data_IF_359355207544
#
_entry.id   IF_359355207544
#
_cell.length_a   1.000
_cell.length_b   1.000
_cell.length_c   1.000
_cell.angle_alpha   90.00
_cell.angle_beta   90.00
_cell.angle_gamma   90.00
#
_symmetry.space_group_name_H-M   'P 1'
#
loop_
_entity.id
_entity.type
_entity.pdbx_description
1 polymer ?
#
# COMPACT_ATOMS: atom_id res chain seq x y z
N UNK A 1 13.73 -8.35 -25.20
CA UNK A 1 13.35 -8.14 -23.82
C UNK A 1 11.99 -8.37 -24.17
N UNK A 2 10.90 -8.57 -23.45
CA UNK A 2 9.44 -8.65 -23.86
C UNK A 2 9.43 -6.97 -23.01
N UNK A 3 8.30 -6.42 -23.05
CA UNK A 3 7.46 -5.01 -22.85
C UNK A 3 6.54 -5.38 -21.63
N UNK A 4 6.74 -4.38 -20.64
CA UNK A 4 5.81 -4.36 -19.59
C UNK A 4 4.34 -4.97 -19.87
N UNK A 5 4.10 -4.29 -20.97
CA UNK A 5 2.48 -4.27 -21.14
C UNK A 5 2.49 -6.09 -21.51
N UNK A 6 3.86 -6.77 -22.21
CA UNK A 6 3.01 -7.98 -22.64
C UNK A 6 3.57 -9.08 -21.28
N UNK A 7 4.73 -8.51 -20.28
CA UNK A 7 4.97 -9.51 -19.08
C UNK A 7 3.66 -9.28 -18.43
N UNK A 8 2.67 -7.98 -17.93
CA UNK A 8 1.18 -7.71 -17.67
C UNK A 8 0.38 -9.09 -18.17
N UNK A 9 0.15 -8.89 -19.57
CA UNK A 9 -0.64 -9.87 -20.24
C UNK A 9 -0.68 -10.53 -20.13
N UNK A 10 0.34 -11.21 -19.80
CA UNK A 10 0.89 -12.62 -19.89
C UNK A 10 0.78 -13.20 -18.25
N UNK A 11 0.62 -12.26 -17.15
CA UNK A 11 0.24 -12.06 -15.82
C UNK A 11 -0.48 -12.42 -15.53
N UNK A 12 -1.82 -11.34 -15.96
CA UNK A 12 -3.14 -11.75 -15.99
C UNK A 12 -3.60 -12.78 -16.43
N UNK A 13 -3.36 -13.30 -17.34
CA UNK A 13 -3.46 -14.52 -18.34
C UNK A 13 -3.76 -15.58 -16.71
N UNK A 14 -2.73 -15.59 -16.06
CA UNK A 14 -2.36 -16.80 -15.27
C UNK A 14 -3.85 -17.16 -13.85
N UNK A 15 -4.21 -18.37 -13.93
CA UNK A 15 -5.13 -19.01 -12.54
C UNK A 15 -4.54 -17.77 -10.90
N UNK A 16 -5.57 -17.48 -10.91
CA UNK A 16 -5.87 -16.70 -9.39
C UNK A 16 -4.84 -17.13 -8.59
N UNK A 17 -5.02 -18.59 -8.21
CA UNK A 17 -3.81 -18.79 -7.33
C UNK A 17 -1.92 -18.25 -7.61
N UNK A 18 -1.90 -19.21 -9.18
CA UNK A 18 -0.52 -18.54 -9.43
C UNK A 18 -0.14 -16.98 -9.60
N UNK A 19 -1.21 -15.81 -9.85
CA UNK A 19 -1.05 -15.28 -9.95
C UNK A 19 -1.15 -14.28 -8.38
N UNK A 20 -1.70 -14.58 -7.77
CA UNK A 20 -1.82 -14.31 -6.16
C UNK A 20 -0.25 -14.32 -5.92
N UNK A 21 0.30 -15.65 -6.13
CA UNK A 21 1.72 -15.76 -6.01
C UNK A 21 3.00 -15.46 -6.62
N UNK A 22 3.03 -15.12 -7.96
CA UNK A 22 3.50 -14.15 -8.36
C UNK A 22 3.42 -12.27 -8.04
N UNK A 23 2.14 -12.14 -7.29
CA UNK A 23 2.00 -10.98 -6.71
C UNK A 23 3.10 -10.77 -5.45
N UNK A 24 2.98 -11.69 -4.65
CA UNK A 24 3.68 -12.04 -3.34
C UNK A 24 5.14 -11.75 -3.86
N UNK A 25 5.54 -12.30 -4.72
CA UNK A 25 7.02 -12.20 -4.79
C UNK A 25 7.68 -11.20 -5.40
N UNK A 26 6.60 -10.43 -6.69
CA UNK A 26 7.02 -8.90 -6.66
C UNK A 26 6.80 -8.12 -6.23
N UNK A 27 6.05 -8.53 -4.95
CA UNK A 27 5.82 -7.15 -3.75
C UNK A 27 7.41 -7.33 -3.22
N UNK A 28 7.59 -8.82 -2.65
CA UNK A 28 9.17 -9.02 -1.74
C UNK A 28 10.60 -8.18 -2.49
N UNK A 29 9.98 -8.88 -3.82
CA UNK A 29 11.66 -7.85 -4.75
C UNK A 29 11.32 -6.80 -4.67
N UNK A 30 10.67 -5.86 -4.49
CA UNK A 30 10.53 -4.74 -4.27
C UNK A 30 10.85 -4.15 -2.98
N UNK A 31 10.71 -4.64 -1.82
CA UNK A 31 11.10 -4.93 -0.56
C UNK A 31 12.48 -4.61 -0.42
N UNK A 32 13.10 -5.29 -1.30
CA UNK A 32 14.50 -5.43 -1.13
C UNK A 32 15.34 -4.09 -1.85
N UNK A 33 14.80 -3.26 -2.41
CA UNK A 33 15.27 -2.30 -2.81
C UNK A 33 15.07 -1.28 -2.16
N UNK A 34 14.00 -1.10 -1.08
CA UNK A 34 13.64 0.18 -0.02
C UNK A 34 14.85 0.10 0.78
N UNK A 35 15.46 1.53 0.55
CA UNK A 35 16.56 2.05 1.21
C UNK A 35 15.75 1.82 2.70
N UNK A 36 17.29 1.20 3.65
CA UNK A 36 17.19 1.21 4.89
C UNK A 36 16.36 2.69 5.77
N UNK A 37 17.26 3.67 4.96
CA UNK A 37 16.25 4.75 5.61
C UNK A 37 15.12 5.59 4.98
N UNK A 38 14.33 4.69 4.46
CA UNK A 38 13.36 5.14 4.59
C UNK A 38 12.18 4.45 5.44
N UNK A 39 12.78 2.79 5.63
CA UNK A 39 12.16 1.97 6.55
C UNK A 39 11.85 2.33 7.88
N UNK A 40 13.29 3.15 7.82
CA UNK A 40 13.66 3.68 9.92
C UNK A 40 12.70 4.95 9.52
N UNK A 41 12.97 5.72 8.60
CA UNK A 41 12.22 6.82 8.85
C UNK A 41 11.05 6.93 9.09
N UNK A 42 9.68 5.61 8.10
CA UNK A 42 8.18 5.43 8.41
C UNK A 42 8.40 4.43 10.02
N UNK A 43 9.35 3.74 10.74
CA UNK A 43 9.34 3.19 11.55
C UNK A 43 9.34 4.10 12.47
N UNK A 44 9.85 5.20 12.73
CA UNK A 44 9.90 6.56 13.22
C UNK A 44 8.94 6.96 13.23
N UNK A 45 7.80 7.22 12.78
CA UNK A 45 6.72 7.57 12.31
C UNK A 45 5.48 6.85 12.54
N UNK A 46 5.53 5.95 12.81
CA UNK A 46 4.36 4.85 13.42
C UNK A 46 4.77 4.82 14.93
N UNK A 47 6.22 4.48 14.96
CA UNK A 47 6.11 4.82 16.46
C UNK A 47 5.86 6.24 17.38
N UNK A 48 6.05 7.23 16.65
CA UNK A 48 5.56 8.52 17.03
C UNK A 48 3.99 8.62 17.16
N UNK A 49 3.05 8.23 16.13
CA UNK A 49 1.96 8.24 15.92
C UNK A 49 1.63 7.37 17.18
N UNK A 50 1.71 6.22 17.31
CA UNK A 50 1.61 5.63 18.75
C UNK A 50 1.43 6.10 19.57
N UNK A 51 2.70 7.15 19.90
CA UNK A 51 2.46 7.68 20.83
C UNK A 51 1.87 8.97 21.48
N UNK A 52 1.52 9.47 20.24
CA UNK A 52 0.17 10.60 19.99
C UNK A 52 -0.94 10.07 20.50
N UNK A 53 -1.41 8.82 20.06
CA UNK A 53 -2.34 8.22 20.36
C UNK A 53 -2.54 7.72 22.01
N UNK A 54 -1.46 7.31 22.44
CA UNK A 54 -1.40 6.58 23.69
C UNK A 54 -1.15 8.00 25.11
N UNK A 55 -0.82 9.19 24.52
CA UNK A 55 -0.74 10.33 25.31
C UNK A 55 -2.10 11.43 25.25
N UNK A 56 -3.10 11.16 24.40
CA UNK A 56 -4.08 11.59 23.59
C UNK A 56 -3.55 13.26 23.05
N UNK A 57 -2.84 13.10 22.68
CA UNK A 57 -2.26 14.30 21.80
C UNK A 57 -3.24 14.17 20.25
N UNK A 58 -3.19 13.20 20.24
CA UNK A 58 -4.01 12.86 18.60
C UNK A 58 -5.42 12.47 19.05
N UNK A 59 -6.02 13.88 18.39
CA UNK A 59 -7.58 14.00 18.36
C UNK A 59 -7.98 12.20 17.49
N UNK A 60 -8.61 11.48 17.94
CA UNK A 60 -8.73 10.23 17.04
C UNK A 60 -10.29 10.72 16.56
N UNK A 61 -10.63 9.72 15.28
CA UNK A 61 -12.12 9.69 15.07
C UNK A 61 -12.25 8.31 15.00
N UNK A 62 -13.78 8.09 15.05
CA UNK A 62 -13.97 6.14 14.91
C UNK A 62 -13.58 5.70 13.57
N UNK A 63 -12.87 4.42 13.25
CA UNK A 63 -12.83 3.81 11.85
C UNK A 63 -13.27 4.00 10.73
N UNK A 64 -14.78 3.93 10.95
CA UNK A 64 -15.45 3.47 9.61
C UNK A 64 -15.11 4.94 9.14
N UNK A 65 -15.76 5.95 9.68
CA UNK A 65 -16.10 7.69 9.48
C UNK A 65 -14.50 7.43 9.00
N UNK A 66 -12.81 7.41 9.24
CA UNK A 66 -12.09 7.47 8.89
C UNK A 66 -12.00 6.64 7.10
N UNK A 67 -12.32 5.72 7.16
CA UNK A 67 -12.33 4.48 6.32
C UNK A 67 -13.24 5.39 4.82
N UNK A 68 -14.38 5.77 5.72
CA UNK A 68 -15.36 6.48 4.85
C UNK A 68 -14.80 7.86 3.91
N UNK A 69 -14.49 8.58 4.68
CA UNK A 69 -13.61 9.77 3.86
C UNK A 69 -12.07 9.40 2.92
N UNK A 70 -12.06 8.71 2.99
CA UNK A 70 -10.47 7.85 2.33
C UNK A 70 -11.34 7.46 1.11
N UNK A 71 -12.13 6.76 1.43
CA UNK A 71 -13.04 6.16 0.21
C UNK A 71 -13.30 6.89 -0.88
N UNK A 72 -14.23 8.19 0.04
CA UNK A 72 -14.58 9.49 -0.68
C UNK A 72 -13.56 10.42 -1.65
N UNK A 73 -12.41 10.70 -0.87
CA UNK A 73 -11.17 11.43 -1.69
C UNK A 73 -11.04 10.54 -3.06
N UNK A 74 -10.60 9.13 -2.88
CA UNK A 74 -10.17 8.50 -3.95
C UNK A 74 -11.24 8.39 -5.03
N UNK A 75 -12.33 8.23 -4.55
CA UNK A 75 -14.00 8.43 -6.33
C UNK A 75 -13.54 9.88 -6.31
N UNK A 76 -13.06 10.66 -5.47
CA UNK A 76 -13.27 12.07 -6.49
C UNK A 76 -11.56 12.38 -7.34
N UNK A 77 -10.71 11.74 -6.89
CA UNK A 77 -9.28 11.92 -7.68
C UNK A 77 -8.93 10.63 -8.67
N UNK A 78 -9.61 9.76 -8.77
CA UNK A 78 -9.76 8.43 -9.24
C UNK A 78 -10.53 9.05 -10.75
N UNK A 79 -10.36 9.08 -12.08
CA UNK A 79 -10.84 8.80 -13.28
C UNK A 79 -11.79 8.09 -13.30
N UNK A 80 -13.34 8.28 -13.69
CA UNK A 80 -14.23 7.11 -14.10
C UNK A 80 -13.61 6.73 -15.33
N UNK A 81 -12.98 5.03 -15.12
CA UNK A 81 -12.83 4.16 -16.21
C UNK A 81 -13.98 4.48 -17.45
#
# INVERSE_FOLDING_TARGET
MATTEEIFNDAVALPIDVRTELTERLIASLAEDISPEITNAQLAEVRRRIAQVESGEAALIPGDEALARVRNLLAEHLPSS
#
